data_IF_582799575953
#
_entry.id   IF_582799575953
#
_cell.length_a   1.000
_cell.length_b   1.000
_cell.length_c   1.000
_cell.angle_alpha   90.00
_cell.angle_beta   90.00
_cell.angle_gamma   90.00
#
_symmetry.space_group_name_H-M   'P 1'
#
loop_
_entity.id
_entity.type
_entity.pdbx_description
1 polymer ?
#
# COMPACT_ATOMS: atom_id res chain seq x y z
N UNK A 1 5.51 17.65 -51.96
CA UNK A 1 6.31 17.58 -50.47
C UNK A 1 5.61 18.13 -49.05
N UNK A 2 4.47 17.03 -48.61
CA UNK A 2 3.90 16.27 -47.68
C UNK A 2 4.37 16.00 -46.54
N UNK A 3 4.79 15.98 -45.69
CA UNK A 3 5.47 14.92 -44.72
C UNK A 3 4.59 14.95 -43.85
N UNK A 4 3.96 14.27 -43.38
CA UNK A 4 2.49 14.13 -42.01
C UNK A 4 3.55 13.64 -41.01
N UNK A 5 3.03 13.90 -40.02
CA UNK A 5 3.71 14.57 -38.51
C UNK A 5 3.23 12.46 -38.10
N UNK A 6 4.02 11.88 -37.32
CA UNK A 6 4.03 10.48 -36.75
C UNK A 6 3.14 10.78 -35.34
N UNK A 7 2.02 9.89 -35.42
CA UNK A 7 0.99 9.87 -34.39
C UNK A 7 1.76 9.05 -32.96
N UNK A 8 1.39 9.86 -32.05
CA UNK A 8 2.48 9.40 -30.87
C UNK A 8 1.32 8.98 -30.73
N UNK A 9 1.31 7.44 -29.70
CA UNK A 9 0.04 6.69 -29.56
C UNK A 9 0.51 6.95 -27.80
N UNK A 10 -0.76 8.02 -27.48
CA UNK A 10 -0.05 8.42 -25.74
C UNK A 10 -1.20 6.61 -24.81
N UNK A 11 0.02 6.11 -24.75
CA UNK A 11 0.06 5.14 -23.86
C UNK A 11 -0.56 5.14 -22.73
N UNK A 12 -2.05 4.86 -22.50
CA UNK A 12 -2.63 5.09 -21.13
C UNK A 12 -1.94 3.81 -20.55
N UNK A 13 -1.18 4.72 -19.06
CA UNK A 13 -0.91 3.96 -18.21
C UNK A 13 -1.58 3.47 -17.26
N UNK A 14 -2.82 2.62 -17.35
CA UNK A 14 -3.69 1.97 -16.63
C UNK A 14 -2.71 1.74 -14.65
N UNK A 15 -3.65 2.28 -13.88
CA UNK A 15 -3.40 1.88 -12.66
C UNK A 15 -3.17 0.70 -12.17
N UNK A 16 -1.87 0.12 -11.91
CA UNK A 16 -1.63 -0.56 -11.45
C UNK A 16 -1.14 0.07 -10.33
N UNK A 17 -1.64 -0.26 -8.72
CA UNK A 17 -1.80 0.01 -7.45
C UNK A 17 -1.42 -1.37 -7.06
N UNK A 18 -0.09 -1.82 -7.41
CA UNK A 18 0.41 -3.08 -7.20
C UNK A 18 0.37 -3.21 -5.35
N UNK A 19 -0.90 -3.88 -4.94
CA UNK A 19 -0.65 -5.09 -3.81
C UNK A 19 0.37 -5.76 -4.06
N UNK A 20 1.39 -5.89 -3.58
CA UNK A 20 1.71 -6.66 -2.72
C UNK A 20 1.24 -8.24 -2.06
N UNK A 21 0.92 -9.19 -2.55
CA UNK A 21 0.83 -9.87 -2.14
C UNK A 21 0.00 -10.00 -0.52
N UNK A 22 -1.39 -10.12 -0.89
CA UNK A 22 -2.09 -11.21 0.75
C UNK A 22 -2.38 -12.70 -0.17
N UNK A 23 -1.67 -13.59 0.01
CA UNK A 23 -2.02 -15.00 -0.53
C UNK A 23 -3.28 -15.10 0.07
N UNK A 24 -3.46 -16.28 -0.59
CA UNK A 24 -5.43 -16.91 -0.28
C UNK A 24 -5.32 -17.89 0.96
N UNK A 25 -5.22 -17.55 1.81
CA UNK A 25 -5.84 -18.55 3.37
C UNK A 25 -7.05 -19.23 3.22
N UNK A 26 -6.94 -20.11 2.60
CA UNK A 26 -8.10 -21.15 2.24
C UNK A 26 -8.74 -21.51 3.75
N UNK A 27 -9.64 -21.83 4.65
CA UNK A 27 -9.99 -22.39 5.57
C UNK A 27 -11.21 -23.58 5.07
N UNK A 28 -9.78 -24.68 5.41
CA UNK A 28 -10.65 -26.01 5.42
C UNK A 28 -10.93 -25.96 6.61
N UNK A 29 -11.83 -26.28 6.97
CA UNK A 29 -11.89 -27.81 8.08
C UNK A 29 -13.47 -27.70 8.64
N UNK A 30 -14.48 -28.41 8.55
CA UNK A 30 -15.66 -28.82 9.00
C UNK A 30 -16.02 -30.57 9.30
N UNK A 31 -15.16 -30.90 10.28
CA UNK A 31 -15.50 -32.23 10.44
C UNK A 31 -16.39 -32.13 11.53
N UNK A 32 -17.51 -32.30 12.04
CA UNK A 32 -18.44 -32.72 13.18
C UNK A 32 -18.45 -34.04 13.40
N UNK A 33 -18.54 -34.68 14.83
CA UNK A 33 -18.70 -35.75 14.80
C UNK A 33 -18.73 -35.72 16.87
N UNK A 34 -20.16 -35.26 17.22
CA UNK A 34 -20.99 -35.56 18.63
C UNK A 34 -19.77 -36.65 19.47
N UNK A 35 -20.27 -35.60 20.75
CA UNK A 35 -20.77 -35.91 22.39
C UNK A 35 -19.88 -36.93 22.97
N UNK A 36 -19.75 -37.03 24.30
CA UNK A 36 -20.65 -36.57 25.50
C UNK A 36 -19.50 -36.51 26.80
N UNK A 37 -20.25 -35.76 27.84
CA UNK A 37 -19.89 -34.86 28.94
C UNK A 37 -19.48 -35.96 30.20
N UNK A 38 -18.71 -35.88 30.90
CA UNK A 38 -18.81 -36.44 32.64
C UNK A 38 -18.21 -35.45 33.69
N UNK A 39 -18.74 -34.95 34.89
CA UNK A 39 -18.76 -34.11 35.96
C UNK A 39 -18.23 -35.29 37.20
N UNK A 40 -17.49 -35.01 37.84
CA UNK A 40 -17.32 -35.34 39.03
C UNK A 40 -15.91 -34.50 39.85
N UNK A 41 -15.91 -33.67 40.78
CA UNK A 41 -15.31 -33.36 42.05
C UNK A 41 -13.47 -33.79 41.95
N UNK A 42 -13.03 -32.45 42.75
CA UNK A 42 -12.59 -32.41 43.66
C UNK A 42 -11.56 -31.12 43.91
N UNK A 43 -11.33 -30.17 44.42
CA UNK A 43 -10.56 -29.33 45.13
C UNK A 43 -9.65 -29.64 46.08
N UNK A 44 -8.61 -28.91 46.50
CA UNK A 44 -7.49 -28.16 45.97
C UNK A 44 -5.88 -28.76 46.45
N UNK A 45 -4.87 -28.01 45.45
CA UNK A 45 -3.42 -28.03 46.09
C UNK A 45 -2.96 -27.06 45.05
N UNK A 46 -2.08 -26.13 45.71
CA UNK A 46 -0.73 -25.53 45.52
C UNK A 46 0.50 -26.50 45.12
N UNK A 47 1.01 -25.60 43.77
CA UNK A 47 2.40 -26.44 43.87
C UNK A 47 2.78 -25.43 42.48
N UNK A 48 3.84 -24.57 42.67
CA UNK A 48 4.70 -23.84 42.20
C UNK A 48 5.49 -24.21 41.01
N UNK A 49 5.50 -24.17 39.79
CA UNK A 49 6.58 -24.17 39.19
C UNK A 49 6.49 -22.86 37.59
N UNK A 50 7.55 -21.94 37.48
CA UNK A 50 7.23 -21.26 36.34
C UNK A 50 7.68 -22.03 35.09
N UNK A 51 6.77 -22.36 34.49
CA UNK A 51 6.94 -22.69 32.70
C UNK A 51 7.39 -21.76 31.93
N UNK A 52 8.71 -21.31 31.20
CA UNK A 52 8.93 -20.71 30.39
C UNK A 52 8.18 -21.15 29.32
N UNK A 53 6.98 -20.17 28.59
CA UNK A 53 6.30 -20.36 27.36
C UNK A 53 7.30 -19.51 26.41
N UNK A 54 7.99 -20.61 25.84
CA UNK A 54 8.49 -20.04 24.63
C UNK A 54 7.84 -20.01 23.81
N UNK A 55 7.73 -18.45 23.45
CA UNK A 55 6.76 -18.03 22.29
C UNK A 55 7.82 -18.28 20.75
N UNK A 56 7.82 -18.91 20.09
CA UNK A 56 7.80 -18.63 18.86
C UNK A 56 7.01 -17.63 18.59
N UNK A 57 7.75 -16.77 18.48
CA UNK A 57 7.60 -15.49 17.55
C UNK A 57 8.23 -15.68 16.75
N UNK A 58 7.93 -15.94 15.43
CA UNK A 58 8.01 -16.04 13.73
C UNK A 58 8.27 -13.92 13.95
N UNK A 59 9.14 -13.55 13.61
CA UNK A 59 9.60 -12.36 13.78
C UNK A 59 8.78 -11.83 12.54
N UNK A 60 7.49 -10.82 12.92
CA UNK A 60 6.60 -10.52 11.86
C UNK A 60 7.52 -9.36 11.43
N UNK A 61 7.36 -9.63 10.14
CA UNK A 61 7.93 -8.70 8.90
C UNK A 61 8.50 -7.14 9.31
N UNK A 62 9.01 -6.83 10.56
CA UNK A 62 8.99 -5.63 10.66
C UNK A 62 10.64 -5.32 10.96
N UNK A 63 11.36 -5.54 10.18
CA UNK A 63 12.98 -5.75 10.12
C UNK A 63 13.42 -5.09 8.26
N UNK A 64 12.23 -4.32 8.01
CA UNK A 64 12.45 -3.07 7.35
C UNK A 64 12.52 -2.12 7.69
N UNK A 65 12.08 -1.59 9.34
CA UNK A 65 11.68 -0.66 9.60
C UNK A 65 12.62 -0.65 11.39
N UNK A 66 13.40 -1.54 11.34
CA UNK A 66 14.57 -1.25 12.32
C UNK A 66 15.65 -0.79 12.05
N UNK A 67 16.19 0.26 11.21
CA UNK A 67 17.00 1.72 11.69
C UNK A 67 16.49 2.13 10.33
N UNK A 68 15.97 3.48 11.18
CA UNK A 68 15.40 3.89 9.37
C UNK A 68 16.00 4.54 8.64
N UNK A 69 16.74 4.27 7.73
CA UNK A 69 16.73 5.14 6.57
C UNK A 69 15.30 4.75 5.91
N UNK A 70 14.70 6.11 5.22
CA UNK A 70 13.76 6.82 4.57
C UNK A 70 13.74 5.42 3.40
N UNK A 71 13.50 4.70 2.57
CA UNK A 71 13.68 3.93 1.51
C UNK A 71 14.03 5.31 0.06
N UNK A 72 13.29 6.18 0.58
CA UNK A 72 13.78 7.76 -0.48
C UNK A 72 14.88 7.91 -0.56
N UNK A 73 15.32 7.56 0.83
CA UNK A 73 16.82 8.56 1.05
C UNK A 73 17.47 7.51 1.14
N UNK A 74 18.00 6.14 0.73
CA UNK A 74 18.92 5.01 0.14
C UNK A 74 18.64 4.63 -1.26
N UNK A 75 17.39 5.25 -1.69
CA UNK A 75 17.67 4.93 -3.03
C UNK A 75 17.92 6.58 -3.88
N UNK A 76 17.81 7.35 -3.23
CA UNK A 76 18.66 8.90 -3.90
C UNK A 76 19.76 8.46 -4.03
N UNK A 77 20.30 8.49 -2.28
CA UNK A 77 22.14 8.06 -2.54
C UNK A 77 22.79 7.06 -3.11
N UNK A 78 21.66 6.16 -3.43
CA UNK A 78 22.43 5.03 -4.48
C UNK A 78 21.52 4.95 -6.12
N UNK A 79 21.98 6.30 -6.13
CA UNK A 79 20.50 6.53 -7.49
C UNK A 79 21.96 6.27 -8.93
N UNK A 80 22.92 6.58 -8.17
CA UNK A 80 24.19 6.61 -9.14
C UNK A 80 24.90 5.18 -9.37
N UNK A 81 24.06 4.06 -8.97
CA UNK A 81 24.44 2.82 -9.59
C UNK A 81 23.23 1.89 -10.34
N UNK A 82 24.06 1.15 -10.91
CA UNK A 82 23.03 0.63 -11.81
C UNK A 82 22.29 -0.39 -10.84
N UNK A 83 20.64 -0.86 -11.47
CA UNK A 83 19.91 -1.83 -10.40
C UNK A 83 20.70 -3.20 -9.94
N UNK A 84 21.67 -3.69 -10.31
CA UNK A 84 22.20 -4.60 -10.29
C UNK A 84 23.34 -4.86 -9.17
N UNK A 85 24.12 -3.37 -9.14
CA UNK A 85 24.55 -2.86 -7.89
C UNK A 85 23.89 -2.24 -6.93
N UNK A 86 22.47 -1.70 -7.12
CA UNK A 86 21.44 -1.07 -6.02
C UNK A 86 21.41 -2.00 -5.54
N UNK A 87 20.78 -3.66 -6.00
CA UNK A 87 20.13 -4.77 -5.57
C UNK A 87 21.23 -5.66 -4.29
N UNK A 88 22.53 -5.23 -5.06
CA UNK A 88 23.61 -5.92 -4.21
C UNK A 88 23.84 -5.10 -2.21
N UNK A 89 24.07 -3.72 -2.61
CA UNK A 89 24.38 -3.06 -2.03
C UNK A 89 23.09 -3.21 -1.13
N UNK A 90 21.71 -3.07 -1.16
CA UNK A 90 20.45 -3.47 -0.81
C UNK A 90 20.98 -4.66 0.22
N UNK A 91 21.26 -5.85 -0.35
CA UNK A 91 21.41 -7.28 0.01
C UNK A 91 22.62 -7.29 1.48
N UNK A 92 23.57 -6.00 1.36
CA UNK A 92 24.54 -5.71 2.17
C UNK A 92 24.19 -5.40 3.21
N UNK A 93 23.51 -4.63 3.25
CA UNK A 93 22.78 -3.45 4.17
C UNK A 93 21.57 -4.20 4.98
N UNK A 94 20.71 -4.97 4.40
CA UNK A 94 19.80 -5.44 4.65
C UNK A 94 20.24 -7.14 5.02
N UNK A 95 20.56 -7.64 5.77
CA UNK A 95 20.54 -9.42 5.52
C UNK A 95 19.38 -10.35 4.96
N UNK A 96 18.06 -9.83 5.30
CA UNK A 96 16.65 -10.61 5.50
C UNK A 96 16.93 -10.56 3.87
N UNK A 97 17.38 -9.82 2.74
CA UNK A 97 17.29 -9.63 1.46
C UNK A 97 17.66 -10.91 0.67
N UNK A 98 19.32 -11.15 1.54
CA UNK A 98 19.87 -12.23 0.74
C UNK A 98 19.08 -13.79 1.59
N UNK A 99 18.44 -13.53 2.19
CA UNK A 99 17.49 -14.87 2.57
C UNK A 99 16.41 -15.07 1.63
N UNK A 100 16.05 -14.12 0.92
CA UNK A 100 14.62 -14.28 -0.28
C UNK A 100 15.02 -15.40 -1.14
N UNK A 101 14.42 -16.24 -1.45
CA UNK A 101 13.99 -17.17 -2.66
C UNK A 101 14.30 -16.51 -3.97
N UNK A 102 15.64 -17.26 -4.54
CA UNK A 102 15.81 -16.73 -6.03
C UNK A 102 14.71 -15.82 -6.52
N UNK A 103 13.49 -16.52 -7.13
CA UNK A 103 12.28 -15.70 -7.61
C UNK A 103 11.74 -14.43 -7.16
N UNK A 104 12.36 -14.29 -5.70
CA UNK A 104 12.03 -12.83 -4.97
C UNK A 104 12.83 -12.27 -5.37
N UNK A 105 13.93 -12.60 -5.30
CA UNK A 105 15.33 -11.32 -5.42
C UNK A 105 14.89 -11.05 -7.04
N UNK A 106 14.43 -12.36 -8.09
CA UNK A 106 14.76 -11.64 -9.42
C UNK A 106 13.20 -10.87 -9.39
N UNK A 107 12.14 -10.67 -9.00
CA UNK A 107 11.10 -9.82 -8.90
C UNK A 107 11.87 -8.09 -8.44
N UNK A 108 12.50 -8.48 -7.24
CA UNK A 108 12.78 -7.25 -6.92
C UNK A 108 14.06 -6.75 -7.75
N UNK A 109 14.68 -7.23 -8.52
CA UNK A 109 15.25 -6.78 -9.72
C UNK A 109 14.93 -6.03 -10.78
N UNK A 110 13.71 -6.68 -11.16
CA UNK A 110 12.61 -6.39 -12.27
C UNK A 110 11.73 -4.88 -11.46
N UNK A 111 11.80 -5.17 -10.37
CA UNK A 111 10.97 -3.74 -9.66
C UNK A 111 11.55 -2.31 -9.58
N UNK A 112 13.00 -2.93 -9.09
CA UNK A 112 14.06 -1.59 -9.02
C UNK A 112 14.54 -1.53 -10.46
N UNK A 113 14.53 -1.90 -11.53
CA UNK A 113 14.71 -1.34 -13.05
C UNK A 113 13.24 -0.61 -13.38
N UNK A 114 11.89 -0.99 -13.39
CA UNK A 114 10.78 -0.49 -13.24
C UNK A 114 11.41 0.73 -12.54
N UNK A 115 11.50 1.09 -11.37
CA UNK A 115 11.26 2.45 -10.53
C UNK A 115 12.66 3.27 -10.97
N UNK A 116 13.69 2.83 -11.38
CA UNK A 116 14.67 3.57 -12.15
C UNK A 116 14.21 4.16 -13.55
N UNK A 117 13.25 3.41 -14.03
CA UNK A 117 13.00 3.72 -15.59
C UNK A 117 11.80 5.26 -15.07
N UNK A 118 11.23 4.80 -14.22
CA UNK A 118 10.08 6.57 -13.94
C UNK A 118 10.56 7.40 -13.95
N UNK A 119 10.07 8.73 -14.55
CA UNK A 119 10.36 9.68 -14.30
C UNK A 119 10.38 10.07 -12.89
N UNK A 120 11.40 11.21 -12.38
CA UNK A 120 11.71 11.66 -11.02
C UNK A 120 10.42 11.64 -10.28
N UNK A 121 9.42 12.67 -10.31
CA UNK A 121 8.69 12.92 -9.78
C UNK A 121 7.63 11.89 -9.59
N UNK A 122 7.11 11.30 -10.81
CA UNK A 122 6.52 9.66 -10.34
C UNK A 122 7.14 9.03 -9.25
N UNK A 123 8.35 8.60 -9.66
CA UNK A 123 9.61 7.47 -8.22
C UNK A 123 9.40 8.26 -6.95
N UNK A 124 9.13 9.36 -6.89
CA UNK A 124 9.34 10.21 -5.57
C UNK A 124 7.90 9.86 -4.99
N UNK A 125 7.13 10.34 -5.82
CA UNK A 125 5.51 9.88 -5.37
C UNK A 125 4.85 8.37 -4.71
N UNK A 126 5.67 7.69 -5.57
CA UNK A 126 5.68 6.13 -5.36
C UNK A 126 6.26 5.75 -3.94
N UNK A 127 7.34 6.18 -4.54
CA UNK A 127 8.17 6.08 -2.80
C UNK A 127 7.83 6.22 -1.51
N UNK A 128 7.28 8.16 -1.41
CA UNK A 128 6.41 8.37 -0.40
C UNK A 128 5.15 7.99 -0.30
N UNK A 129 4.42 7.52 -0.94
CA UNK A 129 3.27 6.08 -0.63
C UNK A 129 3.25 5.24 -0.25
N UNK A 130 4.73 4.01 -0.61
CA UNK A 130 5.23 3.34 -0.12
C UNK A 130 5.64 3.40 1.68
N UNK A 131 6.51 4.71 1.97
CA UNK A 131 6.79 5.27 3.29
C UNK A 131 5.31 5.52 4.27
N UNK A 132 4.73 5.89 3.51
CA UNK A 132 3.15 6.42 4.38
C UNK A 132 3.09 5.45 4.36
N UNK A 133 2.47 4.13 3.67
CA UNK A 133 1.46 3.04 3.91
C UNK A 133 2.37 2.22 5.32
N UNK A 134 4.00 1.98 4.58
CA UNK A 134 4.60 1.11 5.82
C UNK A 134 4.68 2.57 7.64
N UNK A 135 4.02 3.61 7.62
CA UNK A 135 4.39 3.66 8.73
C UNK A 135 2.93 3.35 9.29
N UNK A 136 1.80 3.20 8.60
CA UNK A 136 0.20 2.66 8.57
C UNK A 136 0.40 1.40 9.50
N UNK A 137 -0.70 1.80 11.16
CA UNK A 137 -1.39 0.62 11.73
C UNK A 137 -1.68 -0.68 10.80
N UNK A 138 -2.15 -1.99 11.64
CA UNK A 138 -3.08 -2.53 10.26
C UNK A 138 -4.71 -2.14 10.31
N UNK A 139 -5.14 -1.48 11.38
CA UNK A 139 -6.09 -0.59 11.30
C UNK A 139 -6.41 0.29 10.06
N UNK A 140 -5.66 1.55 10.07
CA UNK A 140 -5.07 2.52 8.99
C UNK A 140 -5.05 1.58 7.82
N UNK A 141 -4.29 0.61 7.71
CA UNK A 141 -3.99 -0.17 6.18
C UNK A 141 -5.28 -0.57 5.70
N UNK A 142 -6.04 -0.76 6.70
CA UNK A 142 -7.45 -1.82 6.01
C UNK A 142 -8.33 -0.78 5.80
N UNK A 143 -8.46 0.40 6.46
CA UNK A 143 -9.36 1.73 6.02
C UNK A 143 -9.45 2.22 4.96
N UNK A 144 -7.54 2.40 4.61
CA UNK A 144 -7.30 3.01 2.75
C UNK A 144 -7.65 1.98 2.13
N UNK A 145 -6.87 0.45 2.17
CA UNK A 145 -7.62 -0.13 1.50
C UNK A 145 -8.92 -0.73 0.70
N UNK A 146 -10.13 -0.54 2.10
CA UNK A 146 -11.13 -0.34 1.72
C UNK A 146 -11.53 0.58 0.70
N UNK A 147 -11.23 2.00 1.35
CA UNK A 147 -11.72 3.19 0.58
C UNK A 147 -11.22 2.90 -1.05
N UNK A 148 -9.91 2.26 -1.33
CA UNK A 148 -9.11 2.38 -3.05
C UNK A 148 -9.95 1.02 -3.75
N UNK A 149 -10.37 -0.04 -2.55
CA UNK A 149 -10.99 -0.97 -3.20
C UNK A 149 -12.19 -0.60 -3.66
N UNK A 150 -13.19 0.70 -3.27
CA UNK A 150 -14.54 0.77 -3.51
C UNK A 150 -13.93 1.46 -4.60
N UNK A 151 -13.17 2.36 -4.73
CA UNK A 151 -12.53 3.24 -5.50
C UNK A 151 -12.53 2.58 -7.36
N UNK A 152 -11.47 1.84 -7.02
CA UNK A 152 -11.39 0.45 -8.08
C UNK A 152 -12.81 -0.83 -8.84
N UNK A 153 -13.70 -0.69 -7.36
CA UNK A 153 -15.04 -1.39 -8.24
C UNK A 153 -15.98 -0.11 -8.97
N UNK A 154 -15.60 1.01 -9.04
CA UNK A 154 -16.44 1.77 -10.17
C UNK A 154 -16.21 1.55 -11.21
N UNK A 155 -17.11 1.71 -12.20
CA UNK A 155 -16.99 1.39 -13.42
C UNK A 155 -16.12 2.64 -14.12
N UNK A 156 -15.30 2.16 -14.87
CA UNK A 156 -14.42 2.77 -15.54
C UNK A 156 -14.29 4.90 -15.48
N UNK A 157 -15.51 5.06 -16.40
CA UNK A 157 -15.76 6.49 -16.51
C UNK A 157 -15.85 7.28 -14.89
N UNK A 158 -16.99 6.49 -13.63
CA UNK A 158 -17.21 6.81 -13.26
C UNK A 158 -15.59 7.20 -12.03
N UNK A 159 -14.86 5.73 -12.02
CA UNK A 159 -13.95 5.67 -11.30
C UNK A 159 -12.92 7.02 -11.44
N UNK A 160 -12.82 7.24 -12.60
CA UNK A 160 -11.66 8.58 -13.45
C UNK A 160 -12.63 9.78 -12.44
N UNK A 161 -14.05 9.53 -13.02
CA UNK A 161 -14.69 11.06 -12.32
C UNK A 161 -14.44 11.12 -10.97
N UNK A 162 -14.47 9.99 -9.60
CA UNK A 162 -14.18 10.69 -8.34
C UNK A 162 -12.98 10.53 -8.38
N UNK A 163 -11.50 9.93 -8.73
CA UNK A 163 -10.52 9.66 -8.64
C UNK A 163 -10.24 11.09 -8.84
N UNK A 164 -10.47 11.89 -9.80
CA UNK A 164 -10.07 13.23 -10.62
C UNK A 164 -10.78 14.35 -9.54
N UNK A 165 -12.32 14.42 -8.91
CA UNK A 165 -12.58 15.10 -7.91
C UNK A 165 -11.82 15.01 -6.74
N UNK A 166 -11.57 13.79 -5.97
CA UNK A 166 -10.75 13.43 -4.74
C UNK A 166 -9.67 14.52 -4.87
N UNK A 167 -8.90 13.87 -6.09
CA UNK A 167 -7.50 15.12 -5.78
C UNK A 167 -8.16 16.55 -5.95
N UNK A 168 -8.88 16.96 -6.71
CA UNK A 168 -9.50 18.59 -6.49
C UNK A 168 -9.73 18.86 -4.89
N UNK A 169 -10.42 18.11 -4.65
CA UNK A 169 -10.87 17.97 -3.23
C UNK A 169 -9.50 18.58 -2.22
N UNK A 170 -8.05 17.51 -2.27
CA UNK A 170 -7.34 17.37 -1.69
C UNK A 170 -6.21 18.50 -1.68
N UNK A 171 -6.45 19.35 -2.81
CA UNK A 171 -5.40 20.32 -3.16
C UNK A 171 -6.32 21.93 -2.76
N UNK A 172 -7.09 21.80 -2.37
CA UNK A 172 -7.94 22.51 -1.16
C UNK A 172 -7.53 22.80 0.45
N UNK A 173 -7.26 23.98 1.35
CA UNK A 173 -7.24 23.96 1.90
C UNK A 173 -8.30 22.85 3.06
N UNK A 174 -7.54 22.15 4.20
CA UNK A 174 -8.87 21.51 5.12
C UNK A 174 -10.26 22.20 5.01
N UNK A 175 -10.17 22.95 6.34
CA UNK A 175 -11.31 23.51 6.45
C UNK A 175 -12.24 23.73 5.04
N UNK A 176 -11.48 24.16 3.96
CA UNK A 176 -12.99 24.18 2.81
C UNK A 176 -12.96 23.14 2.28
N UNK A 177 -12.46 21.98 2.44
CA UNK A 177 -13.26 20.87 1.53
C UNK A 177 -14.39 20.02 2.25
N UNK A 178 -14.67 20.37 3.47
CA UNK A 178 -15.81 20.09 4.06
C UNK A 178 -17.26 20.50 3.22
N UNK A 179 -16.91 21.93 2.76
CA UNK A 179 -17.57 23.20 2.79
C UNK A 179 -18.02 22.76 1.28
N UNK A 180 -16.72 22.26 0.10
CA UNK A 180 -17.27 22.22 -1.22
C UNK A 180 -17.73 20.77 -1.34
N UNK A 181 -17.79 19.99 -0.50
CA UNK A 181 -18.39 18.40 -0.51
C UNK A 181 -19.65 18.71 -0.19
N UNK A 182 -19.87 19.69 0.45
CA UNK A 182 -21.52 19.83 0.88
C UNK A 182 -22.42 20.96 0.20
N UNK A 183 -21.32 21.26 -1.06
CA UNK A 183 -22.20 22.27 -2.05
C UNK A 183 -23.10 21.49 -3.34
N UNK A 184 -23.70 22.07 -4.19
CA UNK A 184 -25.00 21.51 -5.36
C UNK A 184 -24.57 20.85 -5.80
N UNK A 185 -22.78 21.58 -5.85
CA UNK A 185 -21.59 20.75 -7.60
C UNK A 185 -21.98 19.64 -7.22
N UNK A 186 -22.26 18.45 -6.49
CA UNK A 186 -21.64 17.25 -6.23
C UNK A 186 -23.50 16.40 -6.10
N UNK A 187 -24.37 16.94 -6.40
CA UNK A 187 -25.81 16.88 -6.09
C UNK A 187 -26.17 15.85 -7.58
N UNK A 188 -25.25 15.99 -8.48
CA UNK A 188 -25.18 15.29 -9.55
C UNK A 188 -24.25 13.60 -8.88
N UNK A 189 -24.01 13.03 -8.02
CA UNK A 189 -23.15 12.07 -7.96
C UNK A 189 -23.95 11.07 -7.56
N UNK A 190 -23.91 9.56 -8.13
CA UNK A 190 -25.02 8.48 -7.72
C UNK A 190 -24.40 8.42 -6.25
N UNK A 191 -25.12 7.38 -5.70
CA UNK A 191 -25.26 6.88 -4.29
C UNK A 191 -23.65 6.45 -4.26
N UNK A 192 -23.29 5.38 -4.96
CA UNK A 192 -22.19 4.93 -5.03
C UNK A 192 -20.77 5.65 -5.29
N UNK A 193 -21.04 6.52 -6.20
CA UNK A 193 -19.55 7.85 -6.34
C UNK A 193 -19.74 8.36 -5.20
N UNK A 194 -20.71 8.89 -4.76
CA UNK A 194 -20.52 10.25 -3.20
C UNK A 194 -20.07 9.00 -2.11
N UNK A 195 -20.81 7.79 -1.90
CA UNK A 195 -19.98 6.70 -1.15
C UNK A 195 -18.07 6.56 -0.89
N UNK A 196 -18.01 6.54 -2.41
CA UNK A 196 -16.56 6.15 -2.31
C UNK A 196 -16.18 7.36 -2.14
N UNK A 197 -16.70 8.25 -2.40
CA UNK A 197 -15.73 9.75 -2.57
C UNK A 197 -15.71 10.02 -1.22
N UNK A 198 -16.34 9.86 0.03
CA UNK A 198 -16.34 9.73 1.44
C UNK A 198 -15.71 9.53 2.02
N UNK A 199 -15.78 7.98 1.42
CA UNK A 199 -14.61 7.12 2.13
C UNK A 199 -13.36 7.57 2.10
N UNK A 200 -13.19 7.80 0.50
CA UNK A 200 -11.60 8.56 -0.08
C UNK A 200 -11.64 9.63 0.99
N UNK A 201 -12.68 10.71 1.06
CA UNK A 201 -11.72 11.52 1.99
C UNK A 201 -11.67 11.44 3.76
N UNK A 202 -12.44 9.89 4.23
CA UNK A 202 -12.38 9.57 5.72
C UNK A 202 -10.86 9.21 5.90
N UNK A 203 -10.15 8.71 5.06
CA UNK A 203 -8.91 8.18 4.62
C UNK A 203 -7.23 9.14 4.39
N UNK A 204 -8.31 10.08 3.91
CA UNK A 204 -7.39 11.57 3.40
C UNK A 204 -6.16 11.83 3.98
N UNK A 205 -6.08 11.75 5.38
CA UNK A 205 -4.96 12.45 6.21
C UNK A 205 -3.68 11.18 6.60
N UNK A 206 -4.52 9.66 5.96
CA UNK A 206 -3.39 8.48 5.70
C UNK A 206 -2.62 8.43 4.69
N UNK A 207 -2.80 9.31 3.55
CA UNK A 207 -2.65 9.18 2.06
C UNK A 207 -1.21 10.32 1.94
N UNK A 208 -0.50 10.59 0.85
CA UNK A 208 0.38 11.36 0.86
C UNK A 208 0.38 12.01 -0.02
N UNK A 209 0.44 13.53 -0.32
CA UNK A 209 0.16 14.37 -1.09
C UNK A 209 -0.85 14.21 -1.80
N UNK A 210 -1.52 14.82 -2.99
CA UNK A 210 -1.55 14.46 -4.22
C UNK A 210 -0.60 14.30 -5.08
N UNK A 211 0.24 13.44 -6.23
CA UNK A 211 0.75 13.69 -7.44
C UNK A 211 0.47 15.21 -8.65
N UNK A 212 1.15 16.03 -8.37
CA UNK A 212 1.67 17.26 -8.66
C UNK A 212 3.19 17.09 -10.00
N UNK A 213 2.48 16.84 -11.07
CA UNK A 213 3.66 16.18 -12.11
C UNK A 213 4.81 17.60 -12.35
N UNK A 214 4.17 19.06 -11.88
CA UNK A 214 5.11 20.14 -12.23
C UNK A 214 5.45 20.44 -10.88
N UNK A 215 5.73 19.51 -10.15
CA UNK A 215 6.16 19.87 -8.67
C UNK A 215 7.42 19.77 -8.64
N UNK A 216 8.55 20.42 -8.71
CA UNK A 216 10.02 20.23 -8.86
C UNK A 216 10.24 19.74 -7.63
N UNK A 217 11.05 18.40 -8.16
CA UNK A 217 11.97 17.97 -6.72
C UNK A 217 13.04 19.13 -6.12
N UNK A 218 12.31 19.62 -5.31
CA UNK A 218 13.05 20.10 -3.80
C UNK A 218 14.30 18.82 -3.12
#
# INVERSE_FOLDING_TARGET
>A
MTSLLPTRAVATLAGFVLCLLVAISTPEQQATAAAPPQNNAAAPHSGSVPGEHRTNTIPTSNTIAAKNEHLLQWIDRHSNLTPEQQLQAFGQEHPGFRSLPPEKQQQLRTRLAELNAMPPAKRKHLLEWNETMARLNPAQRSQVNNAMKQLAALPQDQHLYVARTFRGLRELPPEQRKAVLSSDRFDHLNAAERATLNSLMAVESLLPPPYDPDQPGH
#
